data_IF_401542356785
#
_entry.id   IF_401542356785
#
_cell.length_a   1.000
_cell.length_b   1.000
_cell.length_c   1.000
_cell.angle_alpha   90.00
_cell.angle_beta   90.00
_cell.angle_gamma   90.00
#
_symmetry.space_group_name_H-M   'P 1'
#
loop_
_entity.id
_entity.type
_entity.pdbx_description
1 polymer ?
#
# COMPACT_ATOMS: atom_id res chain seq x y z
N UNK A 1 6.44 26.39 14.92
CA UNK A 1 7.68 25.44 14.49
C UNK A 1 7.26 24.60 13.73
N UNK A 2 8.13 24.68 12.81
CA UNK A 2 8.60 24.26 11.34
C UNK A 2 9.31 23.15 11.28
N UNK A 3 8.96 21.90 11.86
CA UNK A 3 9.95 20.57 12.24
C UNK A 3 9.43 19.89 11.06
N UNK A 4 10.51 19.85 9.63
CA UNK A 4 10.39 19.03 9.09
C UNK A 4 9.49 17.73 8.78
N UNK A 5 9.85 16.47 10.02
CA UNK A 5 8.93 15.30 10.59
C UNK A 5 7.60 15.68 10.63
N UNK A 6 7.25 16.76 11.27
CA UNK A 6 5.75 17.00 11.70
C UNK A 6 5.28 17.57 10.68
N UNK A 7 5.80 18.02 9.50
CA UNK A 7 5.13 18.43 8.05
C UNK A 7 5.27 17.44 7.17
N UNK A 8 5.70 16.19 7.54
CA UNK A 8 6.01 15.27 6.53
C UNK A 8 5.07 14.13 6.96
N UNK A 9 4.77 14.07 8.82
CA UNK A 9 3.78 13.12 9.08
C UNK A 9 2.49 14.07 8.80
N UNK A 10 1.78 14.88 8.50
CA UNK A 10 0.53 15.63 8.27
C UNK A 10 0.71 15.12 6.59
N UNK A 11 1.49 15.30 5.87
CA UNK A 11 1.20 14.97 4.63
C UNK A 11 1.04 13.60 4.38
N UNK A 12 1.92 12.35 5.45
CA UNK A 12 1.68 11.02 5.28
C UNK A 12 0.01 10.43 5.96
N UNK A 13 -0.64 11.31 6.83
CA UNK A 13 -1.84 11.25 7.16
C UNK A 13 -2.90 11.52 6.24
N UNK A 14 -2.83 12.71 4.81
CA UNK A 14 -3.31 12.58 3.90
C UNK A 14 -3.31 11.46 3.08
N UNK A 15 -1.75 11.44 2.74
CA UNK A 15 -1.99 10.28 1.79
C UNK A 15 -2.89 8.92 2.32
N UNK A 16 -2.83 8.65 3.61
CA UNK A 16 -2.91 7.33 4.06
C UNK A 16 -4.36 7.55 4.01
N UNK A 17 -5.10 8.57 4.51
CA UNK A 17 -6.55 8.73 4.21
C UNK A 17 -7.34 8.44 3.35
N UNK A 18 -6.27 8.91 1.94
CA UNK A 18 -6.70 8.76 0.48
C UNK A 18 -6.12 7.07 0.52
N UNK A 19 -5.78 6.36 0.65
CA UNK A 19 -4.79 5.40 0.33
C UNK A 19 -5.93 4.32 1.06
N UNK A 20 -6.11 4.57 2.25
CA UNK A 20 -7.65 3.90 3.03
C UNK A 20 -8.76 4.24 2.71
N UNK A 21 -9.57 4.88 2.11
CA UNK A 21 -10.75 5.36 0.93
C UNK A 21 -11.47 6.26 2.09
N UNK A 22 -10.63 6.66 3.31
CA UNK A 22 -11.33 7.80 3.54
C UNK A 22 -11.25 9.41 3.75
N UNK A 23 -10.47 9.70 2.34
CA UNK A 23 -10.90 10.79 2.20
C UNK A 23 -10.79 10.78 0.64
N UNK A 24 -11.67 11.40 -0.24
CA UNK A 24 -10.97 11.44 -1.70
C UNK A 24 -9.74 11.89 -2.37
N UNK A 25 -9.10 11.34 -2.80
CA UNK A 25 -7.40 10.95 -3.04
C UNK A 25 -7.85 12.46 -4.27
N UNK A 26 -8.47 12.98 -4.57
CA UNK A 26 -8.52 14.27 -5.74
C UNK A 26 -8.44 15.41 -5.11
N UNK A 27 -8.14 15.56 -3.52
CA UNK A 27 -8.88 17.01 -2.92
C UNK A 27 -7.61 16.15 -1.48
N UNK A 28 -7.04 15.21 -1.71
CA UNK A 28 -6.14 15.33 -0.18
C UNK A 28 -4.45 14.28 -0.89
N UNK A 29 -3.98 14.54 -2.23
CA UNK A 29 -2.94 14.02 -2.59
C UNK A 29 -2.04 15.10 -2.90
N UNK A 30 -2.69 15.65 -3.20
CA UNK A 30 -1.98 17.37 -4.14
C UNK A 30 -1.32 18.05 -2.78
N UNK A 31 -1.84 17.98 -1.38
CA UNK A 31 -1.93 18.58 0.00
C UNK A 31 -1.34 18.02 0.24
N UNK A 32 -0.69 16.39 -0.05
CA UNK A 32 0.25 15.57 0.84
C UNK A 32 1.48 15.48 0.33
N UNK A 33 1.49 15.75 -1.02
CA UNK A 33 2.69 16.06 -2.38
C UNK A 33 3.57 17.35 -1.69
N UNK A 34 2.17 18.16 -1.45
CA UNK A 34 3.21 19.74 -1.01
C UNK A 34 3.70 19.57 0.05
N UNK A 35 3.31 19.07 1.53
CA UNK A 35 3.63 18.48 2.51
C UNK A 35 5.40 17.66 2.40
N UNK A 36 5.01 16.46 1.56
CA UNK A 36 6.16 15.61 1.87
C UNK A 36 7.35 16.39 0.84
N UNK A 37 7.17 17.30 -0.39
CA UNK A 37 8.41 18.15 -0.37
C UNK A 37 8.97 19.33 0.45
N UNK A 38 7.86 19.72 1.28
CA UNK A 38 8.23 20.80 1.89
C UNK A 38 9.07 20.08 3.34
N UNK A 39 8.84 18.78 3.62
CA UNK A 39 9.42 18.39 4.86
C UNK A 39 10.71 18.06 4.19
N UNK A 40 11.00 17.87 3.41
CA UNK A 40 12.76 17.42 2.19
C UNK A 40 13.07 19.20 2.33
N UNK A 41 12.33 19.87 1.60
CA UNK A 41 13.03 21.56 1.77
C UNK A 41 13.34 21.63 3.03
N UNK A 42 12.48 21.41 4.15
CA UNK A 42 13.47 21.54 5.42
C UNK A 42 14.72 21.04 6.08
N UNK A 43 14.74 19.54 6.10
CA UNK A 43 15.39 18.83 6.21
C UNK A 43 15.57 17.45 5.15
N UNK A 44 16.61 17.20 3.96
CA UNK A 44 16.82 16.86 3.55
C UNK A 44 17.52 15.33 3.79
N UNK A 45 17.96 15.58 4.75
CA UNK A 45 18.64 14.29 5.89
C UNK A 45 18.23 13.23 6.48
N UNK A 46 16.77 13.69 7.36
CA UNK A 46 15.90 13.28 7.74
C UNK A 46 15.37 11.44 6.90
N UNK A 47 15.80 10.65 7.36
CA UNK A 47 15.06 9.79 6.52
C UNK A 47 13.63 9.45 6.22
N UNK A 48 12.99 10.15 7.47
CA UNK A 48 11.53 10.13 7.33
C UNK A 48 10.76 11.43 6.17
N UNK A 49 11.54 12.28 6.16
CA UNK A 49 10.89 13.46 5.00
C UNK A 49 11.16 12.31 3.55
N UNK A 50 12.05 11.81 3.21
CA UNK A 50 11.98 11.24 2.20
C UNK A 50 10.87 9.59 2.19
N UNK A 51 10.64 8.78 3.57
CA UNK A 51 9.73 8.30 3.35
C UNK A 51 8.50 8.54 3.19
N UNK A 52 8.03 9.61 3.86
CA UNK A 52 6.98 10.36 3.41
C UNK A 52 6.49 10.78 1.92
N UNK A 53 7.72 11.31 1.40
CA UNK A 53 7.16 11.82 -0.20
C UNK A 53 7.09 10.42 -0.71
N UNK A 54 7.78 9.26 -0.42
CA UNK A 54 7.93 8.06 -1.07
C UNK A 54 6.72 7.19 -1.30
N UNK A 55 5.68 7.65 0.76
CA UNK A 55 4.85 7.02 0.63
C UNK A 55 3.59 7.75 -0.05
N UNK A 56 3.60 9.08 -0.13
CA UNK A 56 2.66 10.12 -0.66
C UNK A 56 2.84 9.92 -2.47
N UNK A 57 3.98 8.99 -3.05
CA UNK A 57 4.12 9.25 -4.33
C UNK A 57 3.22 7.55 -4.94
N UNK A 58 3.97 6.65 -3.97
CA UNK A 58 3.01 5.51 -4.15
C UNK A 58 1.68 5.44 -4.46
N UNK A 59 0.86 5.84 -3.19
CA UNK A 59 -0.14 6.58 -3.10
C UNK A 59 -0.98 6.92 -4.55
N UNK A 60 -0.27 7.93 -5.13
CA UNK A 60 -0.75 8.96 -6.20
C UNK A 60 -0.72 7.92 -7.54
N UNK A 61 0.26 6.80 -7.27
CA UNK A 61 -0.07 5.75 -8.19
C UNK A 61 1.95 6.96 -9.27
N UNK A 62 2.56 7.13 -8.66
CA UNK A 62 4.19 7.69 -9.22
C UNK A 62 5.35 6.37 -8.73
N UNK A 63 5.84 5.11 -9.59
CA UNK A 63 5.78 4.53 -8.90
C UNK A 63 7.71 4.56 -9.04
N UNK A 64 7.91 5.73 -10.01
CA UNK A 64 9.18 5.99 -9.87
C UNK A 64 9.91 6.95 -9.35
N UNK A 65 9.31 8.23 -8.83
CA UNK A 65 9.32 9.17 -7.92
C UNK A 65 8.99 8.26 -6.40
N UNK A 66 8.31 7.34 -5.90
CA UNK A 66 8.00 6.79 -4.79
C UNK A 66 9.37 5.91 -4.90
N UNK A 67 9.52 5.17 -5.82
CA UNK A 67 10.98 4.25 -5.48
C UNK A 67 12.24 4.79 -5.15
N UNK A 68 12.51 6.13 -6.11
CA UNK A 68 13.79 7.19 -5.46
C UNK A 68 13.70 7.91 -4.65
N UNK A 69 12.62 8.32 -3.83
CA UNK A 69 12.26 8.19 -2.41
C UNK A 69 12.67 8.01 -1.23
N UNK A 70 11.76 6.66 -1.56
CA UNK A 70 12.02 5.59 -0.96
C UNK A 70 13.57 4.91 -0.79
N UNK A 71 14.24 5.08 -1.62
CA UNK A 71 15.92 4.36 -1.71
C UNK A 71 16.52 5.51 -0.80
N UNK A 72 16.79 6.87 -1.06
CA UNK A 72 17.08 7.66 -0.41
C UNK A 72 17.14 7.93 1.16
N UNK A 73 16.08 7.44 1.29
CA UNK A 73 14.95 7.29 3.04
C UNK A 73 15.96 5.98 3.48
N UNK A 74 16.43 4.81 2.70
CA UNK A 74 17.15 3.79 3.15
C UNK A 74 18.25 3.87 3.21
N UNK A 75 19.01 4.57 1.95
CA UNK A 75 20.56 5.37 1.99
C UNK A 75 20.68 5.78 3.35
N UNK A 76 19.94 6.66 3.87
CA UNK A 76 20.05 7.56 5.08
C UNK A 76 20.08 6.63 6.27
N UNK A 77 19.30 5.72 5.92
CA UNK A 77 18.79 4.76 7.34
C UNK A 77 18.67 3.15 6.52
N UNK A 78 19.53 2.30 6.60
CA UNK A 78 19.39 1.41 5.96
C UNK A 78 19.02 0.21 6.65
N UNK A 79 18.44 0.35 8.31
CA UNK A 79 17.72 -0.51 8.70
C UNK A 79 16.24 0.25 9.16
N UNK A 80 15.91 1.32 8.38
CA UNK A 80 14.68 1.59 8.39
C UNK A 80 13.53 0.72 7.51
N UNK A 81 12.97 -0.41 8.63
CA UNK A 81 12.11 -1.20 8.34
C UNK A 81 10.83 -0.68 7.62
N UNK A 82 10.21 0.65 8.01
CA UNK A 82 9.33 0.91 7.01
C UNK A 82 9.26 1.39 5.78
N UNK A 83 10.42 1.85 5.39
CA UNK A 83 10.70 2.44 3.93
C UNK A 83 11.16 0.80 3.14
N UNK A 84 11.95 -0.21 4.17
CA UNK A 84 11.63 -1.14 3.42
C UNK A 84 10.38 -1.85 2.62
N UNK A 85 9.32 -1.68 3.34
CA UNK A 85 7.89 -2.33 3.19
C UNK A 85 7.28 -1.91 2.59
N UNK A 86 7.21 -0.23 2.61
CA UNK A 86 6.81 0.94 1.48
C UNK A 86 7.18 0.96 0.41
N UNK A 87 8.71 0.46 -0.15
CA UNK A 87 9.57 -0.07 -1.18
C UNK A 87 9.21 -1.47 -1.61
N UNK A 88 8.31 -2.47 -0.75
CA UNK A 88 8.06 -3.24 -1.28
C UNK A 88 6.51 -3.33 -1.84
N UNK A 89 6.27 -3.08 -0.94
CA UNK A 89 4.64 -1.97 -2.01
C UNK A 89 4.87 -1.42 -3.05
N UNK A 90 5.45 -0.66 -2.74
CA UNK A 90 5.72 0.02 -4.40
C UNK A 90 6.51 -0.46 -5.40
N UNK A 91 7.04 -1.69 -5.72
CA UNK A 91 7.30 -2.45 -6.39
C UNK A 91 6.33 -3.80 -6.88
N UNK A 92 5.56 -4.04 -5.56
CA UNK A 92 4.32 -5.19 -6.00
C UNK A 92 3.68 -4.07 -7.09
N UNK A 93 2.79 -2.72 -6.36
CA UNK A 93 2.03 -2.09 -7.45
C UNK A 93 2.65 -1.71 -8.89
N UNK A 94 3.75 -1.85 -8.84
CA UNK A 94 4.21 -1.60 -10.19
C UNK A 94 4.38 -2.90 -10.84
N UNK A 95 4.24 -3.98 -10.44
CA UNK A 95 4.33 -5.26 -11.57
C UNK A 95 5.47 -6.00 -11.01
N UNK A 96 6.34 -5.59 -10.19
CA UNK A 96 8.14 -6.36 -9.83
C UNK A 96 7.75 -6.73 -8.51
N UNK A 97 6.73 -8.12 -8.34
CA UNK A 97 6.62 -8.86 -7.20
C UNK A 97 7.62 -9.18 -6.84
N UNK A 98 8.94 -9.54 -7.23
CA UNK A 98 10.46 -10.43 -6.52
C UNK A 98 11.05 -9.08 -5.72
N UNK A 99 11.01 -8.65 -6.55
CA UNK A 99 11.60 -7.69 -5.75
C UNK A 99 10.73 -6.85 -4.88
N UNK A 100 9.97 -6.82 -5.10
CA UNK A 100 8.82 -6.25 -3.99
C UNK A 100 9.04 -7.23 -2.40
N UNK A 101 9.02 -8.48 -3.11
CA UNK A 101 9.25 -9.65 -1.67
C UNK A 101 10.28 -9.30 -0.91
N UNK A 102 11.62 -9.28 -1.03
CA UNK A 102 12.92 -8.82 -0.84
C UNK A 102 12.69 -7.88 -0.59
N UNK A 103 12.66 -6.81 -0.49
CA UNK A 103 12.18 -5.76 0.27
C UNK A 103 11.04 -5.63 1.55
N UNK A 104 9.86 -6.59 1.31
CA UNK A 104 9.22 -6.78 1.96
C UNK A 104 9.63 -7.65 3.33
N UNK A 105 10.72 -9.00 3.36
CA UNK A 105 11.13 -9.83 3.84
C UNK A 105 12.44 -9.40 4.86
N UNK A 106 13.28 -7.99 4.33
CA UNK A 106 13.91 -7.69 4.96
C UNK A 106 13.70 -6.97 5.84
N UNK A 107 12.31 -6.04 5.54
CA UNK A 107 11.44 -5.28 6.63
C UNK A 107 10.74 -6.17 7.44
N UNK A 108 10.16 -7.36 7.53
CA UNK A 108 9.85 -8.67 8.59
C UNK A 108 11.42 -8.63 9.69
N UNK A 109 12.29 -9.06 9.21
CA UNK A 109 13.76 -9.32 9.94
C UNK A 109 13.97 -8.42 10.66
N UNK A 110 14.32 -7.06 9.67
CA UNK A 110 14.29 -6.00 10.52
C UNK A 110 13.71 -5.00 12.26
N UNK A 111 12.18 -5.96 11.82
CA UNK A 111 11.16 -5.68 12.70
C UNK A 111 10.11 -6.58 13.19
N UNK A 112 10.65 -7.85 13.50
CA UNK A 112 10.00 -9.06 13.61
C UNK A 112 8.89 -9.29 14.66
N UNK A 113 8.95 -8.06 16.19
CA UNK A 113 7.70 -7.92 16.80
C UNK A 113 6.95 -6.73 16.46
N UNK A 114 7.12 -5.52 15.74
CA UNK A 114 6.57 -4.43 15.39
C UNK A 114 5.45 -4.14 14.54
N UNK A 115 4.39 -3.63 15.27
CA UNK A 115 3.21 -3.09 14.80
C UNK A 115 2.79 -3.36 13.46
N UNK A 116 4.22 -3.13 12.24
CA UNK A 116 4.10 -3.30 11.00
C UNK A 116 3.90 -4.69 10.32
N UNK A 117 4.14 -5.41 11.20
CA UNK A 117 3.57 -7.00 10.71
C UNK A 117 2.59 -7.20 9.55
N UNK A 118 1.32 -6.64 10.16
CA UNK A 118 0.06 -7.10 9.02
C UNK A 118 0.36 -6.09 7.84
N UNK A 119 0.82 -5.01 7.82
CA UNK A 119 1.65 -4.57 6.33
C UNK A 119 2.58 -5.04 6.06
N UNK A 120 3.39 -5.77 6.19
CA UNK A 120 4.63 -6.78 5.90
C UNK A 120 4.01 -7.76 5.34
N UNK A 121 3.37 -8.32 5.91
CA UNK A 121 2.07 -9.53 5.06
C UNK A 121 1.65 -9.09 3.84
N UNK A 122 0.44 -8.37 4.52
CA UNK A 122 0.11 -7.96 3.23
C UNK A 122 1.15 -7.30 1.83
N UNK A 123 2.02 -6.24 2.01
CA UNK A 123 2.83 -6.38 1.31
C UNK A 123 3.37 -7.67 0.57
N UNK A 124 4.17 -8.48 1.30
CA UNK A 124 4.37 -9.75 0.60
C UNK A 124 2.95 -10.44 0.16
N UNK A 125 1.64 -10.23 0.43
CA UNK A 125 0.29 -10.66 -0.23
C UNK A 125 0.51 -10.20 -2.07
N UNK A 126 0.33 -8.40 -1.75
CA UNK A 126 0.44 -7.74 -2.95
C UNK A 126 1.83 -7.88 -4.15
N UNK A 127 3.02 -8.96 -3.65
CA UNK A 127 3.92 -9.06 -4.48
C UNK A 127 3.90 -10.54 -5.12
N UNK A 128 3.00 -11.13 -4.21
CA UNK A 128 2.39 -12.45 -4.84
C UNK A 128 1.27 -12.36 -5.70
N UNK A 129 0.35 -11.45 -5.62
CA UNK A 129 -0.45 -11.06 -6.53
C UNK A 129 -0.01 -10.52 -7.93
N UNK A 130 0.60 -9.56 -7.38
CA UNK A 130 2.03 -9.51 -9.19
C UNK A 130 2.43 -9.83 -9.48
N UNK A 131 2.66 -11.36 -9.05
CA UNK A 131 4.03 -12.21 -9.46
C UNK A 131 2.90 -13.61 -10.52
N UNK A 132 1.48 -13.06 -10.27
CA UNK A 132 0.49 -14.32 -10.46
C UNK A 132 0.21 -15.39 -9.82
N UNK A 133 0.82 -15.16 -8.67
CA UNK A 133 0.62 -16.52 -7.46
C UNK A 133 -0.24 -16.37 -6.77
N UNK A 134 -1.74 -16.48 -7.26
CA UNK A 134 -2.61 -16.22 -6.66
C UNK A 134 -3.30 -16.92 -4.85
N UNK A 135 -3.07 -18.21 -5.02
CA UNK A 135 -3.07 -18.95 -4.02
C UNK A 135 -1.81 -18.47 -2.74
N UNK A 136 -0.44 -18.15 -3.54
CA UNK A 136 0.07 -17.16 -1.73
C UNK A 136 -0.26 -15.99 -1.74
N UNK A 137 -1.44 -15.30 -2.52
CA UNK A 137 -1.29 -13.77 -2.19
C UNK A 137 -2.81 -14.04 -1.15
N UNK A 138 -3.58 -14.77 -1.62
CA UNK A 138 -4.81 -15.55 -0.40
C UNK A 138 -4.31 -15.69 0.84
N UNK A 139 -3.32 -16.67 1.20
CA UNK A 139 -2.61 -17.31 2.26
C UNK A 139 -2.32 -15.74 3.07
N UNK A 140 -1.24 -14.87 2.66
CA UNK A 140 -0.76 -13.75 3.08
C UNK A 140 -1.64 -12.60 3.82
N UNK A 141 -2.32 -12.57 2.73
CA UNK A 141 -3.67 -11.63 2.61
C UNK A 141 -4.86 -11.71 3.40
N UNK A 142 -4.79 -12.88 4.02
CA UNK A 142 -5.52 -13.89 5.36
C UNK A 142 -4.86 -13.50 6.62
N UNK A 143 -3.57 -13.88 6.55
CA UNK A 143 -2.48 -13.71 7.94
C UNK A 143 -2.53 -12.27 7.90
N UNK A 144 -2.68 -11.15 7.10
CA UNK A 144 -2.88 -9.90 7.49
C UNK A 144 -3.79 -9.37 8.29
N UNK A 145 -4.92 -9.77 7.97
CA UNK A 145 -6.23 -9.48 8.26
C UNK A 145 -6.44 -10.29 9.64
N UNK A 146 -6.17 -11.08 10.07
CA UNK A 146 -6.09 -11.97 11.17
C UNK A 146 -5.14 -11.14 12.02
N UNK A 147 -4.03 -11.17 11.82
CA UNK A 147 -3.26 -9.62 12.91
C UNK A 147 -4.35 -8.71 13.16
N UNK A 148 -4.62 -7.66 11.97
CA UNK A 148 -5.30 -6.60 12.02
C UNK A 148 -6.28 -6.49 11.46
N UNK A 149 -7.33 -6.86 12.05
CA UNK A 149 -9.20 -6.61 12.06
C UNK A 149 -8.84 -5.44 11.33
N UNK A 150 -9.01 -4.09 11.43
CA UNK A 150 -9.39 -3.10 11.09
C UNK A 150 -8.18 -2.51 9.62
N UNK A 151 -8.02 -3.17 8.68
CA UNK A 151 -7.13 -2.90 7.71
C UNK A 151 -7.68 -2.97 6.28
N UNK A 152 -7.97 -1.91 5.92
CA UNK A 152 -9.35 -1.57 5.06
C UNK A 152 -8.35 -2.60 3.89
N UNK A 153 -7.19 -2.41 3.68
CA UNK A 153 -6.25 -1.99 2.52
C UNK A 153 -5.92 -3.77 2.05
N UNK A 154 -5.43 -4.80 3.31
CA UNK A 154 -5.70 -6.07 3.57
C UNK A 154 -7.06 -6.83 3.32
N UNK A 155 -8.13 -6.08 3.65
CA UNK A 155 -9.57 -6.84 3.10
C UNK A 155 -9.92 -6.59 1.86
N UNK A 156 -9.65 -5.49 0.98
CA UNK A 156 -9.92 -5.43 -0.02
C UNK A 156 -9.03 -6.24 -0.99
N UNK A 157 -7.54 -6.16 -0.69
CA UNK A 157 -6.48 -7.45 -1.35
C UNK A 157 -7.06 -8.71 -1.39
N UNK A 158 -7.47 -8.96 0.04
CA UNK A 158 -8.21 -10.69 0.06
C UNK A 158 -9.06 -10.61 -0.76
N UNK A 159 -10.06 -9.73 -0.61
CA UNK A 159 -11.58 -9.53 -1.62
C UNK A 159 -10.99 -10.34 -3.13
N UNK A 160 -10.30 -9.33 -3.85
CA UNK A 160 -9.63 -9.20 -4.65
C UNK A 160 -8.95 -10.47 -5.31
N UNK A 161 -8.12 -10.96 -4.19
CA UNK A 161 -7.28 -12.34 -4.89
C UNK A 161 -8.12 -13.58 -4.53
N UNK A 162 -9.01 -13.64 -3.20
CA UNK A 162 -9.88 -14.88 -2.90
C UNK A 162 -11.09 -14.73 -4.15
N UNK A 163 -11.48 -13.65 -5.03
CA UNK A 163 -12.41 -14.01 -5.68
C UNK A 163 -11.49 -14.62 -7.25
N UNK A 164 -10.32 -13.89 -7.57
CA UNK A 164 -9.38 -15.24 -8.50
C UNK A 164 -8.83 -16.30 -8.58
N UNK A 165 -9.01 -16.83 -6.85
CA UNK A 165 -8.86 -18.14 -6.18
C UNK A 165 -10.07 -18.69 -6.66
N UNK A 166 -11.23 -18.21 -6.69
CA UNK A 166 -12.45 -18.84 -7.03
C UNK A 166 -12.99 -19.22 -5.75
N UNK A 167 -12.43 -19.40 -4.83
CA UNK A 167 -12.85 -19.20 -3.16
C UNK A 167 -13.94 -17.88 -3.37
N UNK A 168 -14.94 -17.99 -3.59
CA UNK A 168 -16.11 -17.06 -3.44
C UNK A 168 -16.73 -16.98 -2.51
N UNK A 169 -16.74 -17.65 -1.44
CA UNK A 169 -17.27 -17.40 -0.05
C UNK A 169 -16.53 -16.89 0.83
N UNK A 170 -14.89 -16.88 1.09
CA UNK A 170 -14.09 -15.96 1.09
C UNK A 170 -14.10 -14.52 0.48
N UNK A 171 -14.11 -14.37 -0.47
CA UNK A 171 -14.32 -13.47 -1.20
C UNK A 171 -15.31 -12.57 -0.55
N UNK A 172 -16.62 -12.89 -1.09
CA UNK A 172 -17.76 -11.68 -0.54
C UNK A 172 -17.43 -11.29 0.85
N UNK A 173 -17.23 -12.60 1.97
CA UNK A 173 -16.99 -12.04 3.30
C UNK A 173 -15.94 -10.70 3.24
N UNK A 174 -14.82 -10.98 2.40
CA UNK A 174 -13.57 -10.31 2.93
C UNK A 174 -14.25 -8.95 2.03
N UNK A 175 -15.15 -8.84 0.83
CA UNK A 175 -15.24 -7.71 0.55
C UNK A 175 -16.87 -6.99 1.12
N UNK A 176 -17.11 -7.96 2.16
CA UNK A 176 -18.12 -7.19 2.82
C UNK A 176 -17.43 -6.42 4.71
N UNK A 177 -15.93 -6.51 4.59
CA UNK A 177 -15.52 -6.20 5.55
C UNK A 177 -14.74 -4.78 4.69
N UNK A 178 -14.35 -5.60 3.69
CA UNK A 178 -13.63 -3.86 3.22
C UNK A 178 -14.44 -3.12 2.94
N UNK A 179 -15.94 -3.14 2.38
CA UNK A 179 -16.97 -1.99 2.44
C UNK A 179 -17.44 -1.63 3.63
N UNK A 180 -17.01 -2.23 4.41
CA UNK A 180 -17.32 -1.51 6.42
C UNK A 180 -16.40 -0.27 6.86
N UNK A 181 -15.23 -0.76 6.18
CA UNK A 181 -14.42 -0.09 6.28
C UNK A 181 -13.71 1.38 5.06
N UNK A 182 -14.52 1.35 4.34
CA UNK A 182 -14.27 1.80 2.89
C UNK A 182 -15.82 1.92 2.25
N UNK A 183 -16.79 2.34 3.13
CA UNK A 183 -18.00 1.97 2.31
C UNK A 183 -18.20 3.08 0.77
N UNK A 184 -17.20 4.27 0.19
CA UNK A 184 -17.07 4.35 -1.17
C UNK A 184 -16.08 3.28 -1.91
N UNK A 185 -16.15 2.42 -1.14
CA UNK A 185 -15.40 1.62 -2.59
C UNK A 185 -15.98 1.53 -3.59
N UNK A 186 -15.63 1.58 -4.97
CA UNK A 186 -15.97 1.20 -6.53
C UNK A 186 -15.26 0.56 -6.94
N UNK A 187 -15.76 0.20 -8.29
CA UNK A 187 -14.93 -0.44 -9.43
C UNK A 187 -13.91 0.98 -9.95
N UNK A 188 -14.98 1.74 -10.22
CA UNK A 188 -14.48 3.47 -10.68
C UNK A 188 -13.24 3.91 -9.33
N UNK A 189 -13.30 4.06 -8.04
CA UNK A 189 -12.66 4.23 -7.19
C UNK A 189 -11.11 3.51 -7.45
N UNK A 190 -11.43 2.11 -7.55
CA UNK A 190 -10.05 1.33 -8.11
C UNK A 190 -8.89 1.68 -9.18
N UNK A 191 -10.01 2.06 -10.52
CA UNK A 191 -9.54 2.43 -11.62
C UNK A 191 -9.00 3.78 -11.10
N UNK A 192 -9.87 4.74 -10.77
CA UNK A 192 -9.12 6.04 -10.63
C UNK A 192 -7.64 6.48 -9.73
N UNK A 193 -7.59 5.62 -8.58
CA UNK A 193 -7.27 5.79 -6.98
C UNK A 193 -6.20 4.50 -6.85
N UNK A 194 -6.35 3.59 -6.69
CA UNK A 194 -6.04 1.90 -6.59
C UNK A 194 -4.64 2.44 -6.90
N UNK A 195 -3.71 2.04 -5.77
CA UNK A 195 -1.87 2.49 -6.34
C UNK A 195 -1.43 1.54 -7.21
N UNK A 196 -2.20 0.65 -7.76
CA UNK A 196 -1.19 -0.75 -8.58
C UNK A 196 -1.09 0.71 -9.96
N UNK A 197 0.12 0.44 -10.66
CA UNK A 197 0.29 1.46 -11.40
C UNK A 197 0.30 0.38 -13.21
N UNK A 198 -0.05 -0.98 -13.59
CA UNK A 198 0.01 -1.14 -14.77
C UNK A 198 -1.14 -1.68 -15.00
N UNK A 199 -2.37 -1.43 -15.87
CA UNK A 199 -3.32 -1.08 -16.24
C UNK A 199 -4.19 -2.77 -16.65
N UNK A 200 -3.38 -3.59 -16.96
CA UNK A 200 -3.56 -4.90 -17.06
C UNK A 200 -3.87 -5.68 -15.37
N UNK A 201 -2.68 -5.14 -14.87
CA UNK A 201 -2.63 -5.65 -13.35
C UNK A 201 -3.88 -5.57 -12.39
N UNK A 202 -4.12 -4.14 -12.59
CA UNK A 202 -5.21 -3.47 -11.91
C UNK A 202 -6.65 -3.74 -12.86
N UNK A 203 -6.81 -4.15 -14.06
CA UNK A 203 -8.20 -4.86 -14.26
C UNK A 203 -8.26 -6.42 -13.90
N UNK A 204 -7.02 -6.71 -13.59
CA UNK A 204 -7.17 -8.30 -12.84
C UNK A 204 -7.64 -7.95 -11.30
N UNK A 205 -6.72 -6.89 -10.95
CA UNK A 205 -7.73 -7.10 -9.26
C UNK A 205 -9.29 -6.29 -9.31
N UNK A 206 -9.47 -5.69 -10.35
CA UNK A 206 -11.03 -5.27 -9.88
C UNK A 206 -11.77 -6.47 -10.41
N UNK A 207 -11.51 -7.34 -11.57
CA UNK A 207 -12.17 -8.48 -12.19
C UNK A 207 -12.44 -9.61 -10.53
N UNK A 208 -10.93 -9.37 -9.99
CA UNK A 208 -11.46 -10.15 -8.83
C UNK A 208 -12.07 -9.54 -7.56
N UNK A 209 -12.07 -8.32 -7.39
CA UNK A 209 -13.75 -7.67 -6.78
C UNK A 209 -14.77 -7.94 -7.38
N UNK A 210 -14.93 -7.97 -8.53
CA UNK A 210 -16.33 -8.36 -9.31
C UNK A 210 -16.57 -9.79 -8.83
N UNK A 211 -15.96 -10.51 -8.94
CA UNK A 211 -15.99 -11.96 -8.45
C UNK A 211 -16.41 -11.93 -7.16
N UNK A 212 -15.77 -11.03 -6.21
CA UNK A 212 -16.41 -11.52 -4.80
C UNK A 212 -17.59 -10.79 -4.74
N UNK A 213 -18.47 -9.77 -5.60
CA UNK A 213 -19.58 -9.24 -5.79
C UNK A 213 -19.70 -7.53 -5.40
N UNK A 214 -18.60 -7.23 -6.00
CA UNK A 214 -18.48 -5.61 -6.00
C UNK A 214 -18.83 -5.12 -7.22
N UNK A 215 -19.65 -4.60 -7.39
CA UNK A 215 -20.21 -3.90 -8.30
C UNK A 215 -20.18 -2.22 -8.82
#
# INVERSE_FOLDING_TARGET
PEYARAIGLLGWLYAARAHLGVAEPSEVLDGALSLGQRALDQDNDDPWAHLVLGYVHMVARRPKPAREALTEAIERNPSFAMAHMILGSSYGYAGMGAEGARHAELAMRLSPRDTIQAAVLSTIGTCHFAAGRIAEAVEFQHRAVQLRRNFGTAWRSLAAVAGLSGDLALAASALAEALRIQPNLTLDWIERYHPIAPAELRALYAEGLRRAGLS
#
